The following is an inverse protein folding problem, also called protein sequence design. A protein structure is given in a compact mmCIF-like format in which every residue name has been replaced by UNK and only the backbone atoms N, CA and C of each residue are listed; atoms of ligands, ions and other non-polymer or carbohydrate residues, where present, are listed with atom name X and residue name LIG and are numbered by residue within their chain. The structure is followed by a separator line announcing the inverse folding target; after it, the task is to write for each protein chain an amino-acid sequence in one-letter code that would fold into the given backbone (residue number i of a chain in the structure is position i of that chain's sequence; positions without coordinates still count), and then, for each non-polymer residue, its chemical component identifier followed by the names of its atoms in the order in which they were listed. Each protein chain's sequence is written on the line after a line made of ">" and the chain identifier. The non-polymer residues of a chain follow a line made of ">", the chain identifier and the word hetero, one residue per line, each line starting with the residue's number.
data_IF_244617844117
#
_entry.id   IF_244617844117
#
_cell.length_a   1.000
_cell.length_b   1.000
_cell.length_c   1.000
_cell.angle_alpha   90.00
_cell.angle_beta   90.00
_cell.angle_gamma   90.00
#
_symmetry.space_group_name_H-M   'P 1'
#
loop_
_entity.id
_entity.type
_entity.pdbx_description
1 polymer ?
#
# COMPACT_ATOMS: atom_id res chain seq x y z
N UNK A 1 35.48 61.16 40.53
CA UNK A 1 35.10 60.07 39.62
C UNK A 1 34.53 58.94 40.19
N UNK A 2 33.54 58.42 39.55
CA UNK A 2 33.05 57.87 40.21
C UNK A 2 32.71 56.37 40.49
N UNK A 3 31.54 56.20 41.93
CA UNK A 3 31.57 55.16 42.32
C UNK A 3 31.14 54.33 41.30
N UNK A 4 30.60 52.62 41.52
CA UNK A 4 29.68 52.07 41.83
C UNK A 4 30.04 50.42 41.87
N UNK A 5 29.33 50.31 42.85
CA UNK A 5 29.10 48.93 43.48
C UNK A 5 28.60 47.74 42.92
N UNK A 6 29.26 46.59 43.31
CA UNK A 6 29.05 45.81 42.49
C UNK A 6 28.11 44.41 43.51
N UNK A 7 27.16 44.45 42.94
CA UNK A 7 26.12 43.60 43.78
C UNK A 7 26.07 42.25 43.34
N UNK A 8 25.97 41.09 43.82
CA UNK A 8 25.61 40.02 43.28
C UNK A 8 24.62 39.53 43.32
N UNK A 9 23.75 39.36 42.15
CA UNK A 9 22.63 39.04 42.26
C UNK A 9 22.36 37.09 42.19
N UNK A 10 21.35 36.79 43.03
CA UNK A 10 21.36 35.60 43.45
C UNK A 10 20.13 35.02 42.52
N UNK A 11 20.55 34.10 41.35
CA UNK A 11 19.23 33.74 40.60
C UNK A 11 18.75 32.91 40.79
N UNK A 12 17.81 32.86 41.60
CA UNK A 12 16.78 31.34 41.85
C UNK A 12 16.10 30.81 40.46
N UNK A 13 16.11 30.08 40.12
CA UNK A 13 15.45 29.83 38.37
C UNK A 13 15.09 28.38 38.99
N UNK A 14 13.90 28.55 39.24
CA UNK A 14 12.76 27.27 39.74
C UNK A 14 12.61 26.62 38.58
N UNK A 15 13.29 25.38 38.22
CA UNK A 15 12.79 24.48 36.97
C UNK A 15 11.57 24.11 37.22
N UNK A 16 10.82 24.75 35.58
CA UNK A 16 9.40 24.46 35.36
C UNK A 16 9.64 23.00 34.47
N UNK A 17 9.49 21.88 35.32
CA UNK A 17 9.10 20.70 34.33
C UNK A 17 8.14 20.64 33.78
N UNK A 18 8.20 21.30 32.33
CA UNK A 18 7.51 20.99 31.23
C UNK A 18 6.86 19.77 31.02
N UNK A 19 6.15 18.67 31.70
CA UNK A 19 5.49 17.24 31.53
C UNK A 19 5.09 17.40 29.97
N UNK A 20 5.79 16.66 29.09
CA UNK A 20 5.27 16.28 27.46
C UNK A 20 4.07 15.57 27.78
N UNK A 21 3.28 15.84 27.08
CA UNK A 21 2.18 14.79 26.68
C UNK A 21 2.38 13.84 25.96
N UNK A 22 3.00 12.76 26.96
CA UNK A 22 3.01 11.57 26.23
C UNK A 22 1.80 11.71 25.02
N UNK A 23 2.44 11.50 23.61
CA UNK A 23 1.94 11.20 22.63
C UNK A 23 1.31 9.69 22.15
N UNK A 24 0.81 9.06 23.13
CA UNK A 24 0.12 7.91 22.83
C UNK A 24 -0.41 7.75 21.26
N UNK A 25 0.52 7.06 20.71
CA UNK A 25 0.17 6.79 19.10
C UNK A 25 -0.98 5.99 19.42
N UNK A 26 -2.16 6.27 19.61
CA UNK A 26 -3.26 5.21 19.31
C UNK A 26 -3.19 4.44 18.09
N UNK A 27 -2.77 3.02 18.27
CA UNK A 27 -3.16 2.26 16.93
C UNK A 27 -4.91 2.37 16.30
N UNK A 28 -4.36 3.04 15.06
CA UNK A 28 -5.32 4.18 14.72
C UNK A 28 -6.27 2.64 13.75
N UNK A 29 -7.39 2.50 14.98
CA UNK A 29 -8.03 1.43 13.87
C UNK A 29 -8.22 1.72 12.60
N UNK A 30 -7.93 1.25 11.54
CA UNK A 30 -7.86 1.40 10.15
C UNK A 30 -9.27 0.59 9.45
N UNK A 31 -9.97 1.65 9.33
CA UNK A 31 -10.86 1.17 8.54
C UNK A 31 -11.12 1.58 7.43
N UNK A 32 -10.92 0.96 6.18
CA UNK A 32 -11.06 1.39 4.63
C UNK A 32 -12.02 1.58 4.14
N UNK A 33 -13.15 2.00 4.61
CA UNK A 33 -14.34 2.25 4.00
C UNK A 33 -14.81 3.86 4.46
N UNK A 34 -13.43 3.77 5.30
CA UNK A 34 -13.88 5.64 5.71
C UNK A 34 -12.69 6.33 5.08
N UNK A 35 -13.13 7.07 3.88
CA UNK A 35 -12.46 7.42 2.40
C UNK A 35 -12.34 8.86 3.06
N UNK A 36 -12.64 9.75 4.27
CA UNK A 36 -12.53 10.82 4.50
C UNK A 36 -10.98 11.70 4.39
N UNK A 37 -9.95 10.55 4.40
CA UNK A 37 -8.82 10.67 4.54
C UNK A 37 -7.87 10.41 2.90
N UNK A 38 -8.96 10.39 2.03
CA UNK A 38 -8.53 10.50 0.50
C UNK A 38 -8.85 12.00 -0.15
N UNK A 39 -7.59 12.11 -0.76
CA UNK A 39 -8.09 13.15 -2.06
C UNK A 39 -9.45 13.75 -2.20
N UNK A 40 -9.95 14.76 -2.57
CA UNK A 40 -10.87 14.75 -3.11
C UNK A 40 -11.04 14.37 -4.45
N UNK A 41 -11.57 13.44 -5.56
CA UNK A 41 -11.39 13.21 -6.96
C UNK A 41 -12.24 14.17 -7.64
N UNK A 42 -12.43 14.89 -8.64
CA UNK A 42 -13.51 15.54 -9.07
C UNK A 42 -14.04 14.12 -10.47
N UNK A 43 -15.11 14.06 -10.42
CA UNK A 43 -15.88 12.76 -11.45
C UNK A 43 -15.14 13.29 -12.26
N UNK A 44 -15.31 14.41 -13.15
CA UNK A 44 -14.63 14.57 -14.39
C UNK A 44 -13.22 14.39 -15.09
N UNK A 45 -12.45 14.18 -13.63
CA UNK A 45 -11.25 13.78 -13.86
C UNK A 45 -10.87 12.21 -13.55
N UNK A 46 -11.99 11.77 -13.13
CA UNK A 46 -12.12 9.83 -13.15
C UNK A 46 -12.07 9.53 -14.08
N UNK A 47 -12.94 10.46 -15.30
CA UNK A 47 -13.62 9.89 -16.29
C UNK A 47 -12.66 10.20 -17.38
N UNK A 48 -11.71 11.05 -17.39
CA UNK A 48 -10.80 11.15 -18.12
C UNK A 48 -9.39 10.44 -17.80
N UNK A 49 -9.53 9.47 -17.20
CA UNK A 49 -8.68 8.49 -16.94
C UNK A 49 -9.24 6.66 -17.80
N UNK A 50 -7.73 6.63 -18.56
CA UNK A 50 -7.78 5.40 -19.22
C UNK A 50 -7.46 4.10 -18.19
N UNK A 51 -8.95 3.62 -17.97
CA UNK A 51 -8.92 2.33 -16.72
C UNK A 51 -8.60 0.77 -17.36
N UNK A 52 -7.25 0.89 -17.05
CA UNK A 52 -7.00 -0.88 -17.56
C UNK A 52 -7.97 -2.05 -17.10
N UNK A 53 -8.43 -3.04 -18.25
CA UNK A 53 -9.11 -3.87 -17.32
C UNK A 53 -7.93 -5.11 -16.75
N UNK A 54 -8.26 -5.42 -16.08
CA UNK A 54 -7.37 -6.51 -14.83
C UNK A 54 -7.81 -8.02 -15.80
N UNK A 55 -7.06 -8.53 -15.91
CA UNK A 55 -6.97 -10.31 -16.38
C UNK A 55 -7.01 -10.80 -14.48
N UNK A 56 -7.52 -12.17 -14.18
CA UNK A 56 -7.54 -12.17 -12.87
C UNK A 56 -6.56 -13.43 -12.64
N UNK A 57 -6.81 -13.99 -13.94
CA UNK A 57 -5.49 -15.04 -14.50
C UNK A 57 -3.74 -14.55 -14.34
N UNK A 58 -3.25 -13.29 -14.11
CA UNK A 58 -2.52 -12.98 -14.14
C UNK A 58 -2.39 -11.21 -13.24
N UNK A 59 -0.53 -11.58 -13.58
CA UNK A 59 -0.56 -10.58 -12.38
C UNK A 59 -0.49 -9.14 -13.74
N UNK A 60 -1.24 -8.04 -13.27
CA UNK A 60 -0.89 -6.47 -14.28
C UNK A 60 0.01 -6.18 -13.39
N UNK A 61 1.18 -5.82 -14.24
CA UNK A 61 2.51 -4.99 -13.94
C UNK A 61 1.88 -3.63 -14.81
N UNK A 62 2.60 -2.52 -14.45
CA UNK A 62 2.64 -1.39 -14.63
C UNK A 62 4.08 -0.36 -14.21
N UNK A 63 4.58 -0.13 -15.26
CA UNK A 63 5.68 1.00 -14.86
C UNK A 63 5.22 2.61 -14.96
N UNK A 64 5.52 3.10 -13.89
CA UNK A 64 4.64 4.32 -13.69
C UNK A 64 4.84 5.53 -14.44
N UNK A 65 6.57 5.73 -15.08
CA UNK A 65 7.22 6.32 -15.88
C UNK A 65 6.42 6.34 -17.06
N UNK A 66 6.04 5.22 -17.65
CA UNK A 66 6.09 5.10 -18.94
C UNK A 66 4.29 4.64 -19.17
N UNK A 67 3.75 3.94 -18.21
CA UNK A 67 2.48 3.71 -18.57
C UNK A 67 1.48 4.09 -17.53
N UNK A 68 2.15 5.22 -16.90
CA UNK A 68 1.37 6.18 -15.81
C UNK A 68 0.59 7.33 -16.28
N UNK A 69 -0.74 7.68 -15.56
CA UNK A 69 -1.37 8.86 -16.56
C UNK A 69 -1.21 9.84 -15.56
N UNK A 70 -1.27 11.25 -16.01
CA UNK A 70 -1.35 12.30 -15.27
C UNK A 70 -2.76 12.49 -14.72
N UNK A 71 -2.71 12.79 -13.64
CA UNK A 71 -4.32 13.22 -12.69
C UNK A 71 -3.55 14.37 -11.63
N UNK A 72 -3.94 15.63 -12.22
CA UNK A 72 -3.57 16.87 -11.64
C UNK A 72 -4.84 17.11 -10.48
N UNK A 73 -4.38 16.42 -9.31
CA UNK A 73 -5.02 16.82 -8.59
C UNK A 73 -4.96 16.87 -7.28
N UNK A 74 -5.33 17.85 -6.46
CA UNK A 74 -4.43 18.46 -5.39
C UNK A 74 -4.49 17.05 -3.95
N UNK A 75 -3.27 16.66 -3.03
CA UNK A 75 -2.89 15.73 -2.90
C UNK A 75 -2.50 14.60 -3.10
N UNK A 76 -2.38 14.38 -4.62
CA UNK A 76 -1.82 13.50 -5.43
C UNK A 76 -0.54 13.90 -6.19
N UNK A 77 0.55 13.04 -6.41
CA UNK A 77 1.94 13.87 -6.93
C UNK A 77 2.55 12.42 -8.06
N UNK A 78 2.87 13.11 -9.16
CA UNK A 78 3.14 11.95 -10.07
C UNK A 78 2.42 11.32 -10.76
N UNK A 79 2.54 10.56 -11.70
CA UNK A 79 1.86 9.28 -12.33
C UNK A 79 0.92 8.55 -11.43
N UNK A 80 0.21 8.53 -12.28
CA UNK A 80 -1.39 7.11 -11.56
C UNK A 80 -1.24 6.21 -12.43
N UNK A 81 -1.64 4.62 -11.89
CA UNK A 81 -2.34 4.05 -12.51
C UNK A 81 -3.85 3.52 -12.00
N UNK A 82 -4.28 3.19 -13.16
CA UNK A 82 -6.04 2.84 -13.28
C UNK A 82 -6.43 1.76 -13.82
N UNK A 83 -6.78 0.73 -12.95
CA UNK A 83 -7.41 -0.35 -13.01
C UNK A 83 -8.67 -0.64 -12.82
N UNK A 84 -9.55 -1.24 -13.59
CA UNK A 84 -11.04 -1.72 -13.90
C UNK A 84 -10.80 -3.33 -13.51
N UNK A 85 -11.62 -3.65 -12.45
CA UNK A 85 -11.46 -4.73 -12.22
C UNK A 85 -13.20 -5.41 -11.99
N UNK A 86 -13.16 -6.90 -12.66
CA UNK A 86 -14.20 -7.42 -12.55
C UNK A 86 -14.96 -7.69 -11.34
N UNK A 87 -15.96 -7.71 -10.64
CA UNK A 87 -16.37 -7.62 -9.66
C UNK A 87 -17.71 -8.31 -9.60
N UNK A 88 -18.36 -9.34 -10.50
CA UNK A 88 -19.21 -9.80 -10.43
C UNK A 88 -19.38 -11.58 -9.83
N UNK A 89 -18.14 -11.52 -9.28
CA UNK A 89 -17.90 -13.21 -8.56
C UNK A 89 -17.89 -13.33 -7.45
N UNK A 90 -18.17 -12.31 -6.52
CA UNK A 90 -18.23 -12.30 -5.25
C UNK A 90 -16.87 -11.88 -4.47
N UNK A 91 -16.30 -12.46 -3.28
CA UNK A 91 -15.27 -11.42 -2.37
C UNK A 91 -13.63 -11.81 -4.05
N UNK A 92 -13.29 -10.42 -3.52
CA UNK A 92 -12.12 -10.12 -4.31
C UNK A 92 -11.35 -9.79 -3.11
N UNK A 93 -10.01 -10.91 -3.54
CA UNK A 93 -9.02 -10.24 -3.00
C UNK A 93 -7.96 -9.57 -4.04
N UNK A 94 -7.54 -8.45 -3.51
CA UNK A 94 -6.35 -7.73 -4.31
C UNK A 94 -5.35 -7.31 -3.97
N UNK A 95 -3.79 -8.15 -4.19
CA UNK A 95 -2.40 -7.82 -3.54
C UNK A 95 -1.94 -6.88 -4.70
N UNK A 96 -1.70 -5.57 -4.18
CA UNK A 96 -0.98 -4.87 -4.65
C UNK A 96 0.73 -4.89 -4.28
N UNK A 97 1.26 -4.69 -5.24
CA UNK A 97 3.14 -4.61 -4.90
C UNK A 97 3.70 -3.34 -5.52
N UNK A 98 4.70 -2.70 -4.94
CA UNK A 98 5.26 -1.96 -5.36
C UNK A 98 7.09 -1.97 -5.08
N UNK A 99 7.75 -2.21 -6.05
CA UNK A 99 8.84 -3.15 -6.29
C UNK A 99 9.78 -1.72 -5.85
N UNK A 100 10.83 -2.18 -4.90
CA UNK A 100 11.52 -1.43 -4.74
C UNK A 100 12.94 -1.76 -5.88
N UNK A 101 13.59 -0.53 -5.89
CA UNK A 101 14.18 -0.62 -7.58
C UNK A 101 15.84 -0.56 -7.08
N UNK A 102 16.72 -0.73 -7.57
CA UNK A 102 18.09 -1.35 -7.92
C UNK A 102 18.89 0.13 -6.80
N UNK A 103 18.16 0.91 -6.72
CA UNK A 103 18.59 2.63 -6.62
C UNK A 103 18.37 2.71 -5.30
N UNK A 104 17.72 1.85 -4.20
CA UNK A 104 17.28 1.80 -3.10
C UNK A 104 16.11 3.02 -3.20
N UNK A 105 14.96 2.71 -3.66
CA UNK A 105 13.82 3.79 -4.47
C UNK A 105 12.61 3.19 -4.35
N UNK A 106 11.71 3.30 -4.36
CA UNK A 106 10.13 2.60 -4.31
C UNK A 106 9.13 3.60 -4.12
N UNK A 107 8.27 3.45 -4.99
CA UNK A 107 7.05 3.91 -5.13
C UNK A 107 6.10 3.59 -4.08
N UNK A 108 5.43 4.84 -2.79
CA UNK A 108 4.96 4.35 -1.81
C UNK A 108 3.08 4.49 -2.16
N UNK A 109 2.65 3.35 -2.47
CA UNK A 109 1.05 3.62 -3.07
C UNK A 109 0.33 3.85 -2.19
N UNK A 110 -0.97 4.68 -2.36
CA UNK A 110 -1.87 4.73 -1.70
C UNK A 110 -2.93 4.41 -2.69
N UNK A 111 -4.53 3.58 -2.34
CA UNK A 111 -5.33 3.18 -3.18
C UNK A 111 -6.70 3.41 -2.92
N UNK A 112 -7.11 4.17 -3.99
CA UNK A 112 -8.72 4.01 -3.77
C UNK A 112 -9.48 3.42 -4.76
N UNK A 113 -10.30 2.79 -3.89
CA UNK A 113 -11.14 1.76 -4.34
C UNK A 113 -12.70 2.53 -4.69
N UNK A 114 -12.92 3.23 -5.95
CA UNK A 114 -14.15 3.16 -6.18
C UNK A 114 -15.13 2.10 -7.38
N UNK A 115 -16.20 2.38 -6.72
CA UNK A 115 -17.42 1.56 -7.16
C UNK A 115 -17.76 1.75 -8.48
N UNK A 116 -18.86 1.18 -9.81
CA UNK A 116 -19.70 1.15 -10.48
C UNK A 116 -19.62 2.31 -10.88
N UNK A 117 -19.95 3.27 -9.92
CA UNK A 117 -20.57 4.48 -10.90
C UNK A 117 -18.68 5.64 -10.24
N UNK A 118 -17.92 5.12 -10.20
CA UNK A 118 -16.85 6.05 -10.10
C UNK A 118 -16.86 6.78 -8.44
N UNK A 119 -17.32 6.17 -7.70
CA UNK A 119 -17.96 7.04 -6.32
C UNK A 119 -17.03 6.01 -5.14
N UNK A 120 -16.32 7.08 -4.62
CA UNK A 120 -15.32 6.51 -3.70
C UNK A 120 -15.37 5.53 -2.59
N UNK A 121 -15.44 4.09 -2.48
CA UNK A 121 -16.05 3.00 -1.60
C UNK A 121 -14.89 2.42 -0.38
N UNK A 122 -13.95 3.36 -0.44
CA UNK A 122 -12.81 2.27 0.58
C UNK A 122 -11.35 3.12 -0.03
N UNK A 123 -10.56 3.62 0.87
CA UNK A 123 -9.25 3.94 0.64
C UNK A 123 -8.21 3.29 1.40
N UNK A 124 -7.15 2.70 1.23
CA UNK A 124 -5.96 2.60 1.66
C UNK A 124 -4.75 3.12 1.78
N UNK A 125 -4.09 3.58 2.68
CA UNK A 125 -3.34 5.30 2.54
C UNK A 125 -1.45 4.42 2.28
N UNK A 126 -0.80 5.02 2.26
CA UNK A 126 0.75 3.85 1.84
C UNK A 126 1.09 3.60 2.88
N UNK A 127 0.49 3.77 4.52
CA UNK A 127 1.13 3.26 5.78
C UNK A 127 0.52 1.42 5.48
N UNK A 128 -0.53 1.20 5.17
CA UNK A 128 -0.98 -0.37 4.56
C UNK A 128 -0.27 -0.90 4.29
N UNK A 129 0.87 -0.52 2.90
CA UNK A 129 1.69 -1.37 2.76
C UNK A 129 2.62 -1.37 3.19
N UNK A 130 3.51 -2.63 3.58
CA UNK A 130 4.55 -2.87 4.46
C UNK A 130 5.31 -3.85 3.58
N UNK A 131 6.77 -3.49 4.13
CA UNK A 131 8.33 -3.59 3.80
C UNK A 131 7.87 -5.76 3.84
N UNK A 132 8.19 -5.84 2.69
CA UNK A 132 8.12 -7.95 2.39
C UNK A 132 9.50 -7.53 2.10
N UNK A 133 10.38 -8.85 2.50
CA UNK A 133 11.59 -8.87 2.15
C UNK A 133 11.74 -9.98 0.66
N UNK A 134 13.03 -10.01 0.13
CA UNK A 134 12.95 -10.41 -1.33
C UNK A 134 12.93 -12.26 -1.16
N UNK A 135 12.36 -12.96 -1.79
CA UNK A 135 11.90 -13.95 -1.70
C UNK A 135 12.83 -14.78 -3.30
N UNK A 136 12.29 -16.43 -3.71
CA UNK A 136 13.39 -16.74 -4.57
C UNK A 136 12.65 -16.06 -5.83
N UNK A 137 11.70 -15.41 -5.97
CA UNK A 137 11.10 -15.15 -7.25
C UNK A 137 10.44 -13.82 -7.12
N UNK A 138 10.84 -12.84 -6.29
CA UNK A 138 10.32 -11.86 -5.60
C UNK A 138 11.59 -10.83 -5.04
N UNK A 139 11.44 -9.76 -5.59
CA UNK A 139 12.48 -8.35 -4.96
C UNK A 139 11.69 -8.15 -3.60
N UNK A 140 12.58 -6.78 -3.26
CA UNK A 140 12.15 -6.46 -1.98
C UNK A 140 10.75 -5.34 -2.35
N UNK A 141 10.31 -5.20 -1.26
CA UNK A 141 8.82 -4.27 -2.31
C UNK A 141 7.52 -3.55 -0.73
N UNK A 142 7.00 -3.23 -1.07
CA UNK A 142 5.79 -2.42 -0.46
C UNK A 142 4.83 -3.58 -0.78
N UNK A 143 3.86 -4.46 0.27
CA UNK A 143 3.05 -4.98 -0.34
C UNK A 143 1.83 -4.83 0.64
N UNK A 144 0.79 -4.82 0.34
CA UNK A 144 -0.66 -4.85 0.68
C UNK A 144 -1.55 -5.94 0.18
N UNK A 145 -2.55 -6.46 0.95
CA UNK A 145 -3.84 -7.27 0.66
C UNK A 145 -4.70 -6.73 0.82
N UNK A 146 -5.58 -6.43 -0.45
CA UNK A 146 -6.77 -6.06 0.48
C UNK A 146 -7.92 -6.76 -0.33
N UNK A 147 -8.75 -6.95 0.80
CA UNK A 147 -10.00 -8.29 0.40
C UNK A 147 -11.70 -7.29 0.52
N UNK A 148 -11.93 -7.12 -0.27
CA UNK A 148 -12.95 -6.18 -1.05
C UNK A 148 -14.37 -7.60 -1.46
N UNK A 149 -15.93 -6.71 -0.53
CA UNK A 149 -16.96 -7.58 -1.23
C UNK A 149 -17.68 -6.37 -1.56
N UNK A 150 -17.69 -6.53 -3.13
CA UNK A 150 -18.55 -5.60 -4.21
C UNK A 150 -19.88 -6.24 -3.57
N UNK A 151 -21.06 -5.08 -4.33
CA UNK A 151 -22.46 -4.99 -3.91
C UNK A 151 -22.56 -6.20 -4.73
N UNK A 152 -24.04 -6.29 -4.47
CA UNK A 152 -24.79 -7.07 -5.60
C UNK A 152 -25.33 -6.38 -6.59
N UNK A 153 -24.82 -6.88 -7.93
CA UNK A 153 -25.73 -6.56 -8.83
C UNK A 153 -23.91 -5.72 -9.37
N UNK A 154 -23.01 -5.45 -8.85
CA UNK A 154 -22.01 -4.68 -9.23
C UNK A 154 -21.17 -5.48 -9.92
N UNK A 155 -21.22 -4.59 -11.30
CA UNK A 155 -20.11 -5.93 -12.65
C UNK A 155 -18.38 -5.70 -11.96
N UNK A 156 -18.53 -4.42 -12.12
CA UNK A 156 -17.06 -3.76 -12.15
C UNK A 156 -16.60 -3.21 -10.62
N UNK A 157 -15.46 -2.37 -10.28
CA UNK A 157 -15.14 -2.13 -9.65
C UNK A 157 -13.64 -1.04 -9.93
N UNK A 158 -13.39 -0.10 -9.43
CA UNK A 158 -12.32 0.65 -10.22
C UNK A 158 -10.51 0.65 -8.93
N UNK A 159 -10.10 0.80 -9.41
CA UNK A 159 -8.55 0.59 -8.25
C UNK A 159 -7.91 1.69 -8.94
N UNK A 160 -7.70 3.39 -8.25
CA UNK A 160 -6.85 3.82 -8.36
C UNK A 160 -5.65 4.08 -7.39
N UNK A 161 -4.42 3.52 -8.32
CA UNK A 161 -3.08 3.70 -7.33
C UNK A 161 -2.29 5.18 -7.59
N UNK A 162 -2.35 5.62 -6.33
CA UNK A 162 -0.76 7.11 -6.41
C UNK A 162 -0.37 7.26 -5.95
N UNK A 163 0.47 8.02 -5.57
CA UNK A 163 1.15 8.96 -4.28
C UNK A 163 1.10 10.15 -4.09
N UNK A 164 1.23 10.26 -2.48
CA UNK A 164 1.19 11.82 -2.13
C UNK A 164 2.55 12.62 -1.75
N UNK A 165 2.57 13.85 -1.77
CA UNK A 165 3.50 14.39 -1.27
C UNK A 165 4.38 14.29 0.43
N UNK A 166 3.33 13.97 1.03
CA UNK A 166 3.51 13.35 2.14
C UNK A 166 4.35 12.02 2.18
N UNK A 167 3.65 11.15 1.62
CA UNK A 167 4.38 9.92 1.51
C UNK A 167 5.98 9.73 0.68
N UNK A 168 6.11 10.89 -0.02
CA UNK A 168 7.42 10.82 -0.72
C UNK A 168 8.86 11.80 0.19
N UNK A 169 7.93 12.23 1.08
CA UNK A 169 8.70 12.56 2.26
C UNK A 169 9.36 11.59 3.71
N UNK A 170 8.38 10.14 3.28
CA UNK A 170 8.83 9.14 3.69
C UNK A 170 9.56 8.59 3.34
N UNK A 171 10.52 7.41 4.03
CA UNK A 171 10.96 6.13 3.48
C UNK A 171 11.12 4.69 4.23
N UNK A 172 11.41 4.14 4.03
CA UNK A 172 11.60 2.62 4.32
C UNK A 172 12.07 1.89 4.50
N UNK A 173 12.26 1.70 5.41
CA UNK A 173 14.11 0.66 5.91
C UNK A 173 13.18 -0.99 5.56
N UNK A 174 15.12 -1.33 4.73
CA UNK A 174 15.01 -2.76 3.77
C UNK A 174 15.65 -3.72 5.18
N UNK A 175 15.48 -4.86 4.67
CA UNK A 175 16.44 -5.84 5.17
C UNK A 175 18.16 -5.64 4.49
N UNK A 176 18.83 -5.69 5.19
CA UNK A 176 20.33 -5.55 4.93
C UNK A 176 20.56 -7.09 4.50
N UNK A 177 21.25 -7.41 2.99
CA UNK A 177 21.54 -8.75 2.54
C UNK A 177 22.48 -9.70 3.92
N UNK A 178 23.49 -9.16 3.90
CA UNK A 178 23.92 -9.65 5.28
C UNK A 178 23.13 -10.29 6.64
N UNK A 179 22.54 -9.19 6.84
CA UNK A 179 21.48 -9.89 8.16
C UNK A 179 20.62 -11.15 7.82
N UNK A 180 20.09 -10.47 6.69
CA UNK A 180 18.82 -11.69 5.59
C UNK A 180 20.00 -13.23 5.79
N UNK A 181 20.90 -13.09 5.20
CA UNK A 181 21.97 -14.70 5.06
C UNK A 181 22.56 -14.99 6.26
N UNK A 182 22.75 -13.94 7.37
CA UNK A 182 23.13 -14.84 8.82
C UNK A 182 21.77 -15.37 9.71
N UNK A 183 20.34 -14.83 8.96
CA UNK A 183 19.35 -15.25 9.87
C UNK A 183 18.81 -16.59 9.36
N UNK A 184 18.97 -16.43 8.01
CA UNK A 184 18.81 -18.03 7.29
C UNK A 184 19.67 -19.47 7.13
N UNK A 185 20.91 -18.93 7.61
CA UNK A 185 21.97 -20.21 7.95
C UNK A 185 22.18 -20.17 9.29
N UNK A 186 21.87 -19.60 10.67
CA UNK A 186 21.63 -20.12 11.85
C UNK A 186 22.83 -19.28 12.68
N UNK A 187 23.68 -18.36 11.88
CA UNK A 187 24.91 -17.49 12.28
C UNK A 187 24.22 -16.02 12.88
N UNK A 188 25.20 -15.58 13.78
CA UNK A 188 24.82 -14.58 14.68
C UNK A 188 24.87 -13.50 13.69
N UNK A 189 23.85 -12.44 13.59
CA UNK A 189 23.72 -11.27 12.74
C UNK A 189 24.58 -10.12 13.15
N UNK A 190 25.11 -9.38 12.12
CA UNK A 190 25.59 -8.18 12.32
C UNK A 190 24.99 -7.50 12.57
N UNK A 191 25.92 -6.29 13.75
CA UNK A 191 25.58 -5.02 13.81
C UNK A 191 25.69 -4.21 12.77
N UNK A 192 24.86 -4.32 12.00
CA UNK A 192 24.92 -3.22 10.63
C UNK A 192 23.67 -2.51 10.59
N UNK A 193 24.22 -1.03 10.52
CA UNK A 193 22.57 -0.21 9.64
C UNK A 193 22.06 -0.90 8.69
N UNK A 194 20.79 -1.61 8.69
CA UNK A 194 19.42 -1.21 7.41
C UNK A 194 19.55 -0.70 6.41
N UNK A 195 19.53 -1.08 5.01
CA UNK A 195 19.57 0.39 4.01
C UNK A 195 17.88 0.79 4.21
N UNK A 196 18.02 1.98 3.61
CA UNK A 196 16.46 2.81 3.52
C UNK A 196 16.12 3.14 2.34
N UNK A 197 15.09 3.16 1.55
CA UNK A 197 14.32 3.17 0.61
C UNK A 197 13.92 4.28 0.87
N UNK A 198 14.39 5.82 -0.40
CA UNK A 198 13.13 6.46 -0.53
C UNK A 198 12.39 6.40 -1.30
N UNK A 199 11.37 6.47 -0.88
CA UNK A 199 9.95 7.00 -1.32
C UNK A 199 10.30 7.87 -2.97
N UNK A 200 9.30 7.49 -4.06
CA UNK A 200 9.64 8.35 -5.43
C UNK A 200 8.07 7.93 -6.28
N UNK A 201 8.14 9.04 -7.09
CA UNK A 201 6.77 9.48 -7.61
C UNK A 201 6.33 8.07 -8.92
N UNK A 202 7.94 7.29 -9.49
CA UNK A 202 8.03 6.73 -10.34
C UNK A 202 8.78 5.06 -9.17
N UNK A 203 7.99 4.13 -10.47
CA UNK A 203 8.47 2.45 -9.62
C UNK A 203 7.52 1.68 -10.71
N UNK A 204 7.79 0.19 -10.58
CA UNK A 204 6.92 -0.69 -10.72
C UNK A 204 5.64 -1.02 -9.88
N UNK A 205 4.51 -0.96 -10.25
CA UNK A 205 3.56 -1.48 -9.41
C UNK A 205 2.93 -2.68 -9.98
N UNK A 206 2.92 -3.61 -9.44
CA UNK A 206 2.04 -4.47 -9.92
C UNK A 206 0.49 -5.14 -8.95
N UNK A 207 -0.35 -5.36 -9.36
CA UNK A 207 -1.59 -5.49 -9.58
C UNK A 207 -2.17 -7.11 -9.29
N UNK A 208 -2.41 -8.07 -8.62
CA UNK A 208 -2.90 -8.98 -8.78
C UNK A 208 -4.06 -8.89 -7.61
N UNK A 209 -5.51 -9.98 -8.77
CA UNK A 209 -6.63 -9.41 -8.55
C UNK A 209 -7.42 -11.87 -8.54
N UNK A 210 -7.43 -12.01 -7.40
CA UNK A 210 -8.29 -13.41 -7.14
C UNK A 210 -9.37 -13.31 -6.82
N UNK A 211 -10.17 -14.14 -7.39
CA UNK A 211 -12.07 -14.24 -6.91
C UNK A 211 -11.58 -15.20 -5.68
N UNK A 212 -12.27 -15.31 -4.49
CA UNK A 212 -12.66 -15.97 -4.11
C UNK A 212 -13.78 -17.03 -4.28
N UNK A 213 -14.08 -17.49 -5.37
CA UNK A 213 -15.23 -18.37 -5.97
C UNK A 213 -14.87 -19.52 -4.91
N UNK A 214 -16.13 -19.92 -4.53
CA UNK A 214 -15.74 -21.25 -3.97
C UNK A 214 -16.94 -22.48 -4.71
N UNK A 215 -15.49 -22.51 -6.24
CA UNK A 215 -16.07 -23.66 -6.91
C UNK A 215 -15.13 -25.17 -6.68
N UNK A 216 -16.36 -25.86 -5.79
CA UNK A 216 -16.03 -26.49 -5.49
C UNK A 216 -16.05 -27.75 -6.77
N UNK A 217 -15.32 -29.00 -6.72
CA UNK A 217 -15.15 -29.54 -7.72
C UNK A 217 -15.77 -30.82 -7.15
N UNK A 218 -17.34 -31.45 -7.97
CA UNK A 218 -18.01 -32.97 -7.34
C UNK A 218 -17.11 -33.89 -7.67
N UNK A 219 -16.43 -34.37 -6.86
CA UNK A 219 -14.79 -35.85 -7.06
C UNK A 219 -16.11 -36.84 -6.92
N UNK A 220 -16.42 -37.78 -7.87
CA UNK A 220 -17.17 -38.66 -7.72
C UNK A 220 -17.47 -39.01 -9.30
N UNK A 221 -17.89 -40.81 -9.61
CA UNK A 221 -18.02 -41.07 -10.86
C UNK A 221 -19.95 -40.36 -11.12
N UNK A 222 -19.74 -40.04 -12.24
CA UNK A 222 -21.11 -39.41 -12.46
C UNK A 222 -21.79 -40.08 -13.48
N UNK A 223 -21.75 -41.73 -13.61
CA UNK A 223 -22.25 -42.29 -14.02
C UNK A 223 -22.68 -43.78 -13.66
N UNK A 224 -23.68 -44.03 -13.10
CA UNK A 224 -23.86 -45.08 -12.61
C UNK A 224 -22.97 -46.12 -13.41
N UNK A 225 -21.80 -46.99 -12.66
CA UNK A 225 -22.09 -48.40 -13.54
C UNK A 225 -23.31 -48.92 -13.91
N UNK A 226 -23.83 -49.14 -14.60
CA UNK A 226 -24.43 -50.33 -15.62
C UNK A 226 -24.40 -51.86 -15.51
N UNK A 227 -25.16 -51.85 -14.09
CA UNK A 227 -25.17 -53.57 -14.02
C UNK A 227 -25.89 -54.37 -15.00
N UNK A 228 -25.05 -55.52 -15.65
CA UNK A 228 -25.26 -56.14 -16.93
C UNK A 228 -24.90 -57.51 -16.03
N UNK A 229 -26.06 -57.90 -15.31
CA UNK A 229 -26.08 -59.71 -14.93
C UNK A 229 -27.51 -59.27 -15.30
N UNK A 230 -27.96 -60.83 -16.19
CA UNK A 230 -28.08 -62.59 -15.28
C UNK A 230 -27.15 -63.12 -15.74
#
# INVERSE_FOLDING_TARGET
>A
MKMKKSLVALCLTAGLFASVPGISLAEVNYVPQNTSAAPAIPAAALQQLTWTPVDQSKTQSTQLATGGQRLDVAGITGPVAAYSVPANIGELTLTLTSEVNKQASVFAPNVLILDQNMTPSAFFPSSYFTYQQPGVMSADRLEGVMRLTPALGQQKLYVLVFTTEKDLQQTTTLLDPAKAYAKGVGNSIPDIPDPVARHTTDGVVKLKVKTNSSSSVLVGPLFGSSGTGP
#
